data_IF_375707243770
#
_entry.id   IF_375707243770
#
_cell.length_a   1.000
_cell.length_b   1.000
_cell.length_c   1.000
_cell.angle_alpha   90.00
_cell.angle_beta   90.00
_cell.angle_gamma   90.00
#
_symmetry.space_group_name_H-M   'P 1'
#
loop_
_entity.id
_entity.type
_entity.pdbx_description
1 polymer ?
#
# COMPACT_ATOMS: atom_id res chain seq x y z
N UNK A 1 -8.41 11.52 16.59
CA UNK A 1 -7.71 11.88 15.51
C UNK A 1 -8.73 11.70 14.59
N UNK A 2 -8.63 12.87 13.43
CA UNK A 2 -9.16 12.56 12.35
C UNK A 2 -8.82 12.31 10.92
N UNK A 3 -9.63 11.25 10.51
CA UNK A 3 -8.50 10.01 9.04
C UNK A 3 -8.30 11.45 8.27
N UNK A 4 -7.42 10.65 7.92
CA UNK A 4 -7.16 12.03 6.31
C UNK A 4 -7.11 10.89 5.04
N UNK A 5 -7.72 11.61 4.12
CA UNK A 5 -7.59 10.45 2.68
C UNK A 5 -6.86 11.29 1.23
N UNK A 6 -6.12 10.65 1.20
CA UNK A 6 -5.13 11.23 -0.28
C UNK A 6 -5.31 10.40 -1.38
N UNK A 7 -5.90 11.56 -2.71
CA UNK A 7 -6.55 11.02 -3.80
C UNK A 7 -5.42 10.90 -4.59
N UNK A 8 -4.75 9.69 -5.43
CA UNK A 8 -3.65 10.23 -6.02
C UNK A 8 -4.20 9.74 -7.50
N UNK A 9 -4.40 10.58 -8.48
CA UNK A 9 -4.23 10.35 -9.60
C UNK A 9 -3.64 9.39 -10.56
N UNK A 10 -2.45 8.90 -9.83
CA UNK A 10 -1.23 8.60 -11.22
C UNK A 10 0.01 8.74 -10.64
N UNK A 11 0.94 8.55 -11.82
CA UNK A 11 2.81 8.94 -11.34
C UNK A 11 3.42 7.68 -11.21
N UNK A 12 4.76 7.80 -11.78
CA UNK A 12 5.00 6.78 -11.18
C UNK A 12 6.59 7.30 -10.34
N UNK A 13 6.67 5.77 -9.52
CA UNK A 13 6.81 5.64 -8.25
C UNK A 13 8.35 4.49 -8.38
N UNK A 14 9.06 4.66 -9.80
CA UNK A 14 10.35 4.48 -9.39
C UNK A 14 10.22 2.51 -10.03
N UNK A 15 8.95 2.00 -10.26
CA UNK A 15 9.13 0.47 -10.28
C UNK A 15 9.71 0.24 -11.24
N UNK A 16 10.30 -1.34 -11.30
CA UNK A 16 10.40 -1.45 -12.70
C UNK A 16 9.86 -1.58 -13.96
N UNK A 17 10.14 -1.13 -15.37
CA UNK A 17 9.15 -1.70 -16.06
C UNK A 17 9.53 -2.73 -16.66
N UNK A 18 8.37 -2.86 -17.95
CA UNK A 18 8.50 -4.33 -18.82
C UNK A 18 9.61 -4.96 -19.06
N UNK A 19 10.37 -3.58 -19.98
CA UNK A 19 11.66 -3.60 -20.60
C UNK A 19 12.85 -3.79 -19.44
N UNK A 20 12.59 -3.94 -18.29
CA UNK A 20 13.50 -4.08 -17.28
C UNK A 20 14.46 -2.50 -16.99
N UNK A 21 13.84 -1.64 -17.17
CA UNK A 21 14.29 -0.46 -16.93
C UNK A 21 13.28 0.13 -15.85
N UNK A 22 14.06 0.83 -15.36
CA UNK A 22 13.54 1.67 -13.81
C UNK A 22 12.71 2.43 -14.40
N UNK A 23 11.56 3.33 -13.82
CA UNK A 23 10.88 3.97 -14.19
C UNK A 23 11.32 5.50 -13.51
N UNK A 24 11.03 6.55 -13.82
CA UNK A 24 11.48 7.75 -12.56
C UNK A 24 10.62 7.62 -11.23
N UNK A 25 10.96 7.83 -10.41
CA UNK A 25 9.85 8.39 -9.05
C UNK A 25 10.09 9.89 -8.75
N UNK A 26 8.43 10.15 -9.61
CA UNK A 26 8.08 11.37 -9.43
C UNK A 26 6.81 11.37 -8.90
N UNK A 27 6.34 10.44 -7.71
CA UNK A 27 5.54 10.75 -6.46
C UNK A 27 6.60 11.07 -5.20
N UNK A 28 7.70 11.46 -4.91
CA UNK A 28 8.21 11.53 -4.24
C UNK A 28 7.75 13.16 -2.76
N UNK A 29 6.84 14.17 -3.68
CA UNK A 29 6.21 15.17 -2.76
C UNK A 29 5.12 14.24 -2.39
N UNK A 30 4.28 13.75 -2.67
CA UNK A 30 3.27 12.69 -2.13
C UNK A 30 3.55 11.96 -1.21
N UNK A 31 4.90 11.51 -1.49
CA UNK A 31 4.94 10.36 -0.45
C UNK A 31 5.45 11.15 0.72
N UNK A 32 6.15 11.98 0.77
CA UNK A 32 6.56 12.81 2.00
C UNK A 32 5.89 13.42 2.95
N UNK A 33 4.50 14.02 2.15
CA UNK A 33 3.27 14.80 2.17
C UNK A 33 2.57 13.44 3.33
N UNK A 34 2.53 12.69 2.70
CA UNK A 34 1.65 11.44 3.46
C UNK A 34 2.04 11.32 4.66
N UNK A 35 3.61 10.77 4.99
CA UNK A 35 4.22 10.86 5.88
C UNK A 35 3.87 11.63 7.00
N UNK A 36 4.10 13.18 6.33
CA UNK A 36 3.86 14.42 7.62
C UNK A 36 2.48 14.39 8.34
N UNK A 37 1.71 13.79 7.34
CA UNK A 37 0.15 14.40 7.89
C UNK A 37 0.18 13.46 8.82
N UNK A 38 0.41 12.40 9.01
CA UNK A 38 0.66 10.98 10.30
C UNK A 38 1.22 11.93 11.60
N UNK A 39 2.19 13.15 11.25
CA UNK A 39 2.58 13.23 12.61
C UNK A 39 3.73 12.66 13.00
N UNK A 40 3.99 11.85 12.25
CA UNK A 40 5.36 10.60 13.62
C UNK A 40 6.37 10.75 12.35
N UNK A 41 7.30 10.38 12.82
CA UNK A 41 9.12 10.52 11.74
C UNK A 41 8.81 9.35 10.86
N UNK A 42 8.22 8.41 11.66
CA UNK A 42 8.48 6.90 11.14
C UNK A 42 7.35 6.09 11.37
N UNK A 43 6.15 6.36 10.74
CA UNK A 43 4.91 5.86 11.03
C UNK A 43 4.95 4.50 10.39
N UNK A 44 4.17 3.95 10.54
CA UNK A 44 4.37 2.35 10.17
C UNK A 44 2.90 2.14 8.94
N UNK A 45 3.53 1.60 8.36
CA UNK A 45 3.17 1.49 6.36
C UNK A 45 2.42 0.17 6.06
N UNK A 46 1.12 0.41 5.73
CA UNK A 46 1.06 -0.78 5.34
C UNK A 46 0.09 -0.43 4.16
N UNK A 47 0.55 -2.11 2.96
CA UNK A 47 0.08 -1.85 1.66
C UNK A 47 -1.25 -2.87 1.38
N UNK A 48 -2.01 -2.52 0.83
CA UNK A 48 -3.30 -3.02 0.38
C UNK A 48 -2.83 -3.28 -1.13
N UNK A 49 -2.04 -4.04 -1.63
CA UNK A 49 -1.83 -4.30 -3.55
C UNK A 49 -2.84 -5.20 -4.09
N UNK A 50 -4.07 -5.26 -3.16
CA UNK A 50 -5.29 -6.53 -3.81
C UNK A 50 -5.76 -6.36 -5.04
N UNK A 51 -5.60 -4.68 -5.95
CA UNK A 51 -6.18 -4.50 -7.43
C UNK A 51 -5.00 -5.06 -8.42
N UNK A 52 -3.62 -5.54 -7.54
CA UNK A 52 -3.04 -6.30 -8.47
C UNK A 52 -2.92 -7.72 -8.56
N UNK A 53 -3.78 -8.30 -8.25
CA UNK A 53 -3.89 -9.69 -8.21
C UNK A 53 -4.49 -10.14 -9.30
N UNK A 54 -5.14 -9.46 -9.89
CA UNK A 54 -5.75 -9.86 -11.37
C UNK A 54 -4.84 -9.88 -12.58
N UNK A 55 -3.54 -9.59 -12.21
CA UNK A 55 -2.93 -9.52 -13.24
C UNK A 55 -1.53 -10.80 -12.81
N UNK A 56 -1.88 -11.41 -12.02
CA UNK A 56 -0.73 -12.50 -11.53
C UNK A 56 -0.60 -12.39 -9.76
N UNK A 57 -0.13 -14.00 -9.78
CA UNK A 57 -0.39 -14.08 -7.60
C UNK A 57 1.06 -13.11 -7.11
N UNK A 58 1.90 -12.82 -8.48
CA UNK A 58 3.02 -12.30 -7.87
C UNK A 58 3.38 -10.73 -7.64
N UNK A 59 1.94 -10.21 -8.29
CA UNK A 59 1.96 -8.74 -8.64
C UNK A 59 1.63 -7.74 -6.92
N UNK A 60 1.24 -8.51 -6.28
CA UNK A 60 0.94 -8.38 -5.11
C UNK A 60 2.42 -8.02 -3.91
N UNK A 61 3.00 -9.31 -4.13
CA UNK A 61 4.68 -9.03 -3.47
C UNK A 61 5.48 -7.95 -4.23
N UNK A 62 5.32 -7.69 -5.57
CA UNK A 62 6.38 -7.25 -6.48
C UNK A 62 5.57 -5.65 -6.60
N UNK A 63 4.59 -5.38 -6.08
CA UNK A 63 3.99 -3.64 -5.59
C UNK A 63 4.50 -3.39 -4.37
N UNK A 64 4.28 -4.60 -3.38
CA UNK A 64 4.80 -4.31 -1.68
C UNK A 64 6.36 -4.51 -2.26
N UNK A 65 7.51 -4.91 -2.52
CA UNK A 65 8.38 -4.62 -2.99
C UNK A 65 9.07 -3.10 -3.63
N UNK A 66 8.32 -2.59 -4.47
CA UNK A 66 8.56 -1.38 -4.85
C UNK A 66 8.29 -0.44 -4.18
N UNK A 67 7.10 -0.31 -3.19
CA UNK A 67 6.82 0.36 -1.80
C UNK A 67 7.75 0.03 -1.29
N UNK A 68 8.07 -0.68 -0.51
CA UNK A 68 8.93 -1.08 0.24
C UNK A 68 10.26 0.05 0.29
N UNK A 69 10.53 0.38 -1.19
CA UNK A 69 11.81 1.00 -1.61
C UNK A 69 11.83 1.96 -0.79
N UNK A 70 11.02 2.70 -1.22
CA UNK A 70 10.23 4.12 -0.56
C UNK A 70 9.88 4.38 0.57
N UNK A 71 9.53 3.62 1.20
CA UNK A 71 8.65 3.91 2.54
C UNK A 71 9.70 3.22 3.55
N UNK A 72 9.91 2.03 3.02
CA UNK A 72 11.06 1.30 3.93
C UNK A 72 12.50 1.83 4.16
N UNK A 73 12.82 1.65 3.07
CA UNK A 73 14.55 2.06 2.29
C UNK A 73 14.74 3.54 2.57
N UNK A 74 13.93 4.25 2.04
CA UNK A 74 14.07 5.56 2.18
C UNK A 74 13.81 6.92 3.39
N UNK A 75 12.65 6.17 3.48
CA UNK A 75 11.97 7.15 4.62
C UNK A 75 12.07 6.05 5.62
N UNK A 76 12.69 4.98 6.20
CA UNK A 76 12.39 4.46 7.19
C UNK A 76 11.91 4.34 8.14
N UNK A 77 10.49 3.66 7.18
CA UNK A 77 9.45 2.94 8.00
C UNK A 77 8.84 1.77 8.11
N UNK A 78 8.66 1.37 9.23
CA UNK A 78 8.14 -0.08 9.03
C UNK A 78 6.66 -0.56 8.29
N UNK A 79 7.42 -1.71 7.17
CA UNK A 79 6.52 -2.17 6.02
C UNK A 79 5.83 -3.56 6.58
N UNK A 80 4.63 -3.39 6.09
CA UNK A 80 3.50 -4.85 5.95
C UNK A 80 2.76 -4.60 4.84
N UNK A 81 3.14 -6.14 4.52
CA UNK A 81 1.85 -6.14 3.26
C UNK A 81 0.83 -7.27 3.41
N UNK A 82 -0.26 -6.45 3.19
CA UNK A 82 -2.00 -7.32 3.40
C UNK A 82 -1.94 -8.04 2.27
N UNK A 83 -1.63 -9.48 1.96
CA UNK A 83 -2.49 -10.09 1.07
C UNK A 83 -4.12 -10.59 1.05
N UNK A 84 -4.70 -10.64 -0.05
CA UNK A 84 -6.00 -11.21 -0.49
C UNK A 84 -6.00 -12.46 0.39
N UNK A 85 -4.91 -13.30 0.09
CA UNK A 85 -4.89 -14.84 0.69
C UNK A 85 -5.06 -14.98 2.34
N UNK A 86 -4.43 -13.86 2.90
CA UNK A 86 -4.21 -13.88 4.58
C UNK A 86 -5.89 -12.96 4.78
N UNK A 87 -6.16 -12.14 4.05
CA UNK A 87 -7.42 -11.47 4.35
C UNK A 87 -8.51 -12.87 4.73
N UNK A 88 -8.25 -13.69 3.24
CA UNK A 88 -9.42 -14.78 3.26
C UNK A 88 -9.37 -16.10 4.19
N UNK A 89 -7.61 -16.10 5.04
CA UNK A 89 -7.44 -17.50 5.51
C UNK A 89 -7.38 -17.02 7.17
N UNK A 90 -6.71 -15.33 7.48
CA UNK A 90 -6.39 -15.69 8.42
C UNK A 90 -6.86 -13.55 9.03
N UNK A 91 -8.12 -13.51 8.85
CA UNK A 91 -8.97 -12.37 9.12
C UNK A 91 -8.96 -11.70 10.53
N UNK A 92 -7.77 -12.12 11.45
CA UNK A 92 -7.38 -11.69 12.32
C UNK A 92 -5.88 -11.34 12.71
N UNK A 93 -5.60 -11.85 11.65
CA UNK A 93 -3.85 -10.81 11.76
C UNK A 93 -4.00 -9.93 10.29
N UNK A 94 -5.74 -9.53 9.65
CA UNK A 94 -5.49 -8.95 8.88
C UNK A 94 -5.93 -7.58 9.60
N UNK A 95 -7.05 -7.77 11.04
CA UNK A 95 -7.21 -6.79 11.81
C UNK A 95 -6.50 -5.98 12.06
N UNK A 96 -5.61 -6.82 12.74
CA UNK A 96 -4.25 -6.30 13.68
C UNK A 96 -3.72 -5.61 12.58
N UNK A 97 -3.07 -6.26 11.82
CA UNK A 97 -2.33 -5.06 10.94
C UNK A 97 -2.82 -4.09 10.55
N UNK A 98 -4.03 -3.86 10.14
CA UNK A 98 -5.10 -2.61 9.90
C UNK A 98 -5.15 -1.51 11.28
N UNK A 99 -5.09 -2.27 12.15
CA UNK A 99 -4.99 -1.07 13.60
C UNK A 99 -3.42 -1.23 14.26
N UNK A 100 -2.20 -1.73 13.34
CA UNK A 100 -1.24 -1.76 13.37
C UNK A 100 -0.77 -0.37 12.87
N UNK A 101 -1.60 0.28 11.25
CA UNK A 101 -1.17 0.81 10.44
C UNK A 101 -1.10 2.33 10.89
N UNK A 102 -0.14 3.03 10.44
CA UNK A 102 -0.58 4.92 10.46
C UNK A 102 -0.64 5.33 9.13
N UNK A 103 -0.19 4.36 8.30
CA UNK A 103 -0.30 4.92 6.66
C UNK A 103 -1.33 3.56 5.89
N UNK A 104 -2.66 3.10 5.63
CA UNK A 104 -2.80 2.54 4.55
C UNK A 104 -2.77 3.09 3.36
N UNK A 105 -1.88 2.23 2.60
CA UNK A 105 -2.03 2.77 1.15
C UNK A 105 -2.79 1.58 0.07
N UNK A 106 -3.44 2.06 -0.67
CA UNK A 106 -4.19 1.24 -1.56
C UNK A 106 -3.65 1.35 -3.15
N UNK A 107 -3.28 0.59 -3.54
CA UNK A 107 -2.93 0.67 -4.72
C UNK A 107 -3.71 0.63 -5.93
N UNK A 108 -3.16 1.00 -7.10
CA UNK A 108 -4.33 0.94 -8.18
C UNK A 108 -4.08 -0.71 -8.84
N UNK A 109 -5.27 -1.04 -9.93
CA UNK A 109 -5.14 -2.14 -10.72
C UNK A 109 -6.99 -2.33 -11.01
N UNK A 110 -7.30 -3.70 -11.17
CA UNK A 110 -8.54 -3.91 -11.01
C UNK A 110 -9.11 -3.83 -9.03
N UNK A 111 -10.08 -2.49 -9.53
CA UNK A 111 -10.67 -2.45 -7.62
C UNK A 111 -11.83 -2.85 -7.51
N UNK A 112 -12.58 -4.15 -8.39
CA UNK A 112 -13.03 -4.96 -7.62
C UNK A 112 -12.22 -5.69 -6.08
N UNK A 113 -11.16 -5.89 -6.57
CA UNK A 113 -10.07 -6.92 -5.26
C UNK A 113 -10.41 -5.74 -3.84
N UNK A 114 -10.37 -4.28 -4.49
CA UNK A 114 -10.09 -3.28 -3.42
C UNK A 114 -11.79 -3.32 -2.47
N UNK A 115 -13.19 -4.05 -3.33
CA UNK A 115 -14.28 -4.35 -2.61
C UNK A 115 -14.45 -5.25 -1.82
N UNK A 116 -13.79 -6.34 -2.04
CA UNK A 116 -13.07 -6.98 -1.01
C UNK A 116 -13.03 -6.65 0.20
N UNK A 117 -12.23 -6.21 0.36
CA UNK A 117 -12.03 -5.73 1.65
C UNK A 117 -12.61 -5.27 2.36
N UNK A 118 -13.75 -3.66 1.70
CA UNK A 118 -15.03 -3.62 2.07
C UNK A 118 -16.06 -4.36 3.01
N UNK A 119 -16.24 -5.45 1.79
CA UNK A 119 -17.07 -6.39 1.96
C UNK A 119 -16.85 -7.41 3.24
N UNK A 120 -15.55 -7.32 3.79
CA UNK A 120 -15.34 -7.97 4.75
C UNK A 120 -14.89 -6.97 6.24
N UNK A 121 -15.68 -5.89 6.17
CA UNK A 121 -15.17 -4.81 7.05
C UNK A 121 -14.40 -4.36 7.64
N UNK A 122 -13.09 -4.66 7.16
CA UNK A 122 -12.00 -4.86 7.53
C UNK A 122 -11.54 -3.20 7.21
N UNK A 123 -12.08 -2.05 6.32
CA UNK A 123 -11.93 -0.82 6.18
C UNK A 123 -13.25 -0.44 5.88
N UNK A 124 -13.74 0.87 6.72
CA UNK A 124 -14.56 1.49 6.62
C UNK A 124 -14.24 2.93 6.00
N UNK A 125 -15.06 2.84 4.67
CA UNK A 125 -14.56 4.03 4.01
C UNK A 125 -16.07 4.95 4.37
#
# INVERSE_FOLDING_TARGET
>A
MSKKIIAIGGGENGRLGSDGTRKPYETAEIDKEIIRLTGKEKPNFLLLAHAQLSFGYEREKRYYDTMKKIYGDLYKCECRLLTVEELKTNFAKAVEDVSWADIIYEGGGDTSWLNFGRKQALINY
#
